data_IF_448966867192
#
_entry.id   IF_448966867192
#
_cell.length_a   1.000
_cell.length_b   1.000
_cell.length_c   1.000
_cell.angle_alpha   90.00
_cell.angle_beta   90.00
_cell.angle_gamma   90.00
#
_symmetry.space_group_name_H-M   'P 1'
#
loop_
_entity.id
_entity.type
_entity.pdbx_description
1 polymer ?
#
# COMPACT_ATOMS: atom_id res chain seq x y z
N UNK A 1 18.27 -4.69 24.70
CA UNK A 1 17.79 -6.48 25.22
C UNK A 1 18.49 -7.27 25.70
N UNK A 2 19.59 -7.81 25.20
CA UNK A 2 20.43 -8.82 24.90
C UNK A 2 21.18 -9.26 26.25
N UNK A 3 20.83 -8.31 27.47
CA UNK A 3 21.71 -8.75 28.59
C UNK A 3 21.08 -9.78 30.05
N UNK A 4 19.87 -9.71 29.89
CA UNK A 4 18.65 -10.44 30.63
C UNK A 4 18.28 -12.34 30.09
N UNK A 5 18.69 -12.41 28.51
CA UNK A 5 19.08 -13.33 28.01
C UNK A 5 19.82 -14.29 28.34
N UNK A 6 20.61 -13.93 28.04
CA UNK A 6 22.04 -14.18 28.49
C UNK A 6 22.43 -14.71 30.16
N UNK A 7 21.94 -13.93 31.05
CA UNK A 7 22.05 -14.17 32.20
C UNK A 7 20.89 -15.60 32.82
N UNK A 8 19.80 -15.96 31.78
CA UNK A 8 18.95 -16.84 31.95
C UNK A 8 19.51 -18.58 31.91
N UNK A 9 19.99 -17.67 30.93
CA UNK A 9 20.90 -19.22 29.78
C UNK A 9 22.08 -19.95 31.21
N UNK A 10 22.56 -18.86 31.34
CA UNK A 10 23.93 -19.58 32.61
C UNK A 10 23.34 -19.98 33.86
N UNK A 11 22.18 -19.00 34.17
CA UNK A 11 21.96 -19.40 35.16
C UNK A 11 21.47 -21.16 35.37
N UNK A 12 20.85 -21.79 33.95
CA UNK A 12 20.05 -23.44 33.66
C UNK A 12 21.15 -23.92 33.40
N UNK A 13 22.22 -23.30 32.64
CA UNK A 13 23.14 -24.20 32.52
C UNK A 13 23.91 -24.59 33.83
N UNK A 14 24.08 -23.81 34.45
CA UNK A 14 24.80 -23.96 35.94
C UNK A 14 24.01 -24.53 37.13
N UNK A 15 22.78 -25.06 36.43
CA UNK A 15 22.00 -25.50 37.94
C UNK A 15 21.78 -27.31 36.75
N UNK A 16 22.38 -27.27 35.74
CA UNK A 16 22.30 -28.94 35.02
C UNK A 16 23.11 -29.93 35.64
N UNK A 17 22.78 -30.99 36.31
CA UNK A 17 23.45 -32.05 36.44
C UNK A 17 23.67 -33.23 35.56
N UNK A 18 24.61 -32.49 35.01
CA UNK A 18 25.18 -33.75 33.72
C UNK A 18 25.91 -35.08 33.62
N UNK A 19 25.60 -35.23 34.74
CA UNK A 19 26.03 -36.13 35.30
C UNK A 19 24.97 -37.29 35.67
N UNK A 20 23.58 -37.01 35.88
CA UNK A 20 22.18 -37.77 35.39
C UNK A 20 22.35 -38.18 34.22
N UNK A 21 21.43 -39.14 33.70
CA UNK A 21 21.22 -39.84 32.66
C UNK A 21 20.24 -39.45 31.76
N UNK A 22 19.34 -38.14 32.22
CA UNK A 22 18.36 -37.07 31.97
C UNK A 22 18.21 -35.86 31.60
N UNK A 23 19.36 -35.28 31.62
CA UNK A 23 20.10 -33.84 31.57
C UNK A 23 19.64 -33.63 30.00
N UNK A 24 19.59 -34.47 28.71
CA UNK A 24 19.23 -34.27 27.54
C UNK A 24 17.96 -33.72 27.62
N UNK A 25 16.95 -34.50 28.18
CA UNK A 25 15.55 -34.37 27.81
C UNK A 25 14.98 -33.47 28.28
N UNK A 26 15.71 -33.19 29.96
CA UNK A 26 15.54 -31.64 30.06
C UNK A 26 16.29 -30.41 29.65
N UNK A 27 17.31 -30.28 29.24
CA UNK A 27 17.64 -29.75 28.07
C UNK A 27 16.63 -29.10 26.95
N UNK A 28 16.45 -30.65 26.15
CA UNK A 28 15.51 -30.28 25.36
C UNK A 28 14.29 -29.83 25.63
N UNK A 29 13.57 -29.90 26.60
CA UNK A 29 12.11 -29.42 27.11
C UNK A 29 12.65 -27.92 27.28
N UNK A 30 13.63 -27.67 28.34
CA UNK A 30 13.55 -26.40 28.11
C UNK A 30 14.17 -25.39 26.82
N UNK A 31 14.63 -26.03 26.17
CA UNK A 31 14.54 -25.14 24.96
C UNK A 31 13.50 -25.11 23.96
N UNK A 32 12.80 -26.58 24.09
CA UNK A 32 11.67 -26.28 23.54
C UNK A 32 9.78 -25.30 23.71
N UNK A 33 10.58 -25.08 25.24
CA UNK A 33 9.72 -24.13 25.68
C UNK A 33 10.33 -22.52 25.47
N UNK A 34 11.62 -22.36 25.45
CA UNK A 34 11.92 -20.90 25.54
C UNK A 34 11.65 -20.78 23.46
N UNK A 35 11.79 -22.03 22.69
CA UNK A 35 11.73 -21.75 21.45
C UNK A 35 9.79 -21.45 21.23
N UNK A 36 9.19 -22.30 22.01
CA UNK A 36 7.43 -21.90 21.71
C UNK A 36 7.60 -20.75 22.25
N UNK A 37 7.58 -19.87 23.09
CA UNK A 37 7.67 -18.70 24.10
C UNK A 37 8.32 -17.71 23.28
N UNK A 38 9.19 -17.85 22.53
CA UNK A 38 9.66 -16.86 21.61
C UNK A 38 9.34 -17.52 20.05
N UNK A 39 8.47 -17.58 19.48
CA UNK A 39 8.17 -17.65 18.74
C UNK A 39 7.18 -16.31 18.81
N UNK A 40 7.85 -14.77 18.48
CA UNK A 40 6.98 -13.80 18.36
C UNK A 40 6.05 -14.02 16.96
N UNK A 41 5.23 -13.47 16.74
CA UNK A 41 4.37 -14.05 15.50
C UNK A 41 5.35 -13.24 14.47
N UNK A 42 5.86 -13.85 13.88
CA UNK A 42 5.92 -13.06 12.43
C UNK A 42 5.04 -12.27 12.00
N UNK A 43 5.50 -11.32 12.24
CA UNK A 43 4.29 -10.09 11.19
C UNK A 43 4.61 -10.73 9.85
N UNK A 44 3.58 -11.05 9.52
CA UNK A 44 2.95 -11.44 7.83
C UNK A 44 2.93 -10.23 7.51
N UNK A 45 3.89 -9.24 6.64
CA UNK A 45 3.87 -8.51 5.85
C UNK A 45 2.12 -8.85 4.73
N UNK A 46 1.12 -7.86 5.14
CA UNK A 46 -0.31 -7.89 4.35
C UNK A 46 -0.17 -8.04 2.99
N UNK A 47 0.91 -7.53 2.53
CA UNK A 47 1.47 -7.61 1.15
C UNK A 47 2.38 -8.74 0.41
N UNK A 48 1.72 -10.35 0.71
CA UNK A 48 2.93 -11.23 0.41
C UNK A 48 1.98 -12.27 -0.56
N UNK A 49 2.55 -12.28 -1.89
CA UNK A 49 1.73 -13.13 -3.26
C UNK A 49 2.54 -14.66 -2.61
N UNK A 50 1.94 -15.40 -2.03
CA UNK A 50 2.68 -16.69 -1.68
C UNK A 50 1.90 -17.88 -0.58
N UNK A 51 1.51 -18.94 -0.58
CA UNK A 51 0.95 -19.72 0.17
C UNK A 51 -0.19 -19.50 1.46
N UNK A 52 -0.99 -19.71 1.60
CA UNK A 52 -1.71 -19.46 2.58
C UNK A 52 -1.74 -21.52 3.29
N UNK A 53 -0.92 -21.16 4.41
CA UNK A 53 -0.60 -22.53 5.27
C UNK A 53 -1.54 -21.62 6.84
N UNK A 54 -2.58 -22.67 6.29
CA UNK A 54 -4.15 -22.25 7.55
C UNK A 54 -3.60 -22.24 8.52
N UNK A 55 -3.84 -20.88 9.02
CA UNK A 55 -3.31 -20.67 10.79
C UNK A 55 -4.55 -20.24 11.31
N UNK A 56 -5.24 -21.03 12.78
CA UNK A 56 -6.17 -20.94 13.07
C UNK A 56 -7.10 -19.22 13.71
N UNK A 57 -8.19 -19.02 13.81
CA UNK A 57 -9.03 -18.01 13.18
C UNK A 57 -9.16 -17.72 14.76
N UNK A 58 -8.19 -17.79 15.86
CA UNK A 58 -8.42 -17.56 17.23
C UNK A 58 -7.74 -16.26 17.75
N UNK A 59 -7.20 -15.55 17.48
CA UNK A 59 -6.63 -14.13 17.92
C UNK A 59 -6.48 -13.15 16.89
N UNK A 60 -7.38 -12.72 15.96
CA UNK A 60 -7.43 -11.39 15.81
C UNK A 60 -7.79 -9.83 17.00
N UNK A 61 -6.53 -10.07 17.25
CA UNK A 61 -6.13 -8.93 17.99
C UNK A 61 -6.92 -7.38 17.75
N UNK A 62 -7.92 -7.21 18.18
CA UNK A 62 -8.47 -6.14 17.63
C UNK A 62 -8.28 -4.76 17.23
N UNK A 63 -7.00 -4.52 16.08
CA UNK A 63 -6.76 -3.69 15.40
C UNK A 63 -7.42 -3.00 14.50
N UNK A 64 -8.24 -2.14 14.52
CA UNK A 64 -9.74 -1.80 13.33
C UNK A 64 -8.69 -2.24 12.36
N UNK A 65 -9.04 -2.58 11.14
CA UNK A 65 -9.01 -2.82 9.98
C UNK A 65 -8.37 -1.63 9.37
N UNK A 66 -7.56 -0.84 9.32
CA UNK A 66 -6.79 0.17 8.94
C UNK A 66 -6.37 0.65 7.47
N UNK A 67 -7.16 -0.34 6.56
CA UNK A 67 -7.14 -0.35 4.80
C UNK A 67 -7.83 0.85 4.91
N UNK A 68 -8.94 1.66 6.07
CA UNK A 68 -9.69 2.63 5.73
C UNK A 68 -9.03 4.12 5.97
N UNK A 69 -7.42 4.78 5.32
CA UNK A 69 -7.18 5.73 5.89
C UNK A 69 -8.41 7.23 5.23
N UNK A 70 -9.56 6.39 5.10
CA UNK A 70 -10.46 7.62 4.83
C UNK A 70 -11.62 7.15 5.94
N UNK A 71 -12.03 8.14 6.74
CA UNK A 71 -12.88 8.50 7.47
C UNK A 71 -14.40 7.31 7.19
N UNK A 72 -14.80 6.97 7.93
CA UNK A 72 -16.38 5.80 7.39
C UNK A 72 -17.21 7.23 7.53
N UNK A 73 -17.03 8.53 6.83
CA UNK A 73 -17.64 9.28 6.02
C UNK A 73 -19.06 8.29 5.74
N UNK A 74 -20.65 8.83 5.48
CA UNK A 74 -21.29 7.86 5.55
C UNK A 74 -21.26 6.95 3.81
N UNK A 75 -21.63 5.64 3.60
CA UNK A 75 -22.02 5.15 2.78
C UNK A 75 -23.39 6.31 1.77
N UNK A 76 -23.65 7.25 0.59
CA UNK A 76 -24.08 7.28 0.12
C UNK A 76 -25.36 6.53 0.17
N UNK A 77 -26.14 7.11 1.13
CA UNK A 77 -27.32 6.01 1.16
C UNK A 77 -27.86 6.15 -0.24
N UNK A 78 -27.93 4.71 -0.58
CA UNK A 78 -28.98 4.27 -1.60
C UNK A 78 -30.32 4.59 -1.63
N UNK A 79 -30.54 5.87 -1.04
CA UNK A 79 -31.95 6.21 -0.98
C UNK A 79 -32.65 5.53 -1.97
N UNK A 80 -33.48 5.31 -1.76
CA UNK A 80 -34.34 4.42 -2.77
C UNK A 80 -35.66 5.24 -3.21
N UNK A 81 -35.17 6.33 -3.81
CA UNK A 81 -35.67 7.24 -4.62
C UNK A 81 -36.66 6.55 -5.58
N UNK A 82 -38.09 7.02 -5.68
CA UNK A 82 -39.30 6.73 -6.45
C UNK A 82 -38.54 6.13 -7.84
N UNK A 83 -39.05 4.99 -8.68
CA UNK A 83 -38.11 4.55 -9.30
C UNK A 83 -38.86 5.46 -10.89
N UNK A 84 -38.20 6.18 -10.97
CA UNK A 84 -38.88 7.11 -12.09
C UNK A 84 -38.56 5.95 -13.49
N UNK A 85 -38.59 6.01 -14.74
CA UNK A 85 -39.04 5.33 -15.41
C UNK A 85 -37.32 5.67 -16.51
N UNK A 86 -37.07 4.54 -17.38
CA UNK A 86 -36.03 4.93 -18.09
C UNK A 86 -35.04 5.71 -18.85
N UNK A 87 -37.14 5.90 -19.62
CA UNK A 87 -37.22 7.42 -20.59
C UNK A 87 -36.84 8.63 -19.86
N UNK A 88 -37.39 8.45 -19.04
CA UNK A 88 -37.38 9.80 -17.83
C UNK A 88 -35.64 10.23 -17.52
N UNK A 89 -35.25 9.04 -17.06
CA UNK A 89 -33.87 9.26 -16.57
C UNK A 89 -32.97 9.66 -17.86
N UNK A 90 -33.13 8.59 -18.87
CA UNK A 90 -32.28 9.02 -20.47
C UNK A 90 -32.98 11.09 -20.99
N UNK A 91 -34.05 10.81 -20.49
CA UNK A 91 -34.26 12.70 -20.98
C UNK A 91 -33.44 13.77 -19.79
N UNK A 92 -33.84 13.17 -18.23
CA UNK A 92 -32.84 13.57 -17.82
C UNK A 92 -31.49 14.13 -17.80
N UNK A 93 -30.81 12.92 -18.17
CA UNK A 93 -29.61 12.99 -18.67
C UNK A 93 -29.27 13.67 -19.50
N UNK A 94 -30.01 14.04 -21.03
CA UNK A 94 -29.75 14.27 -22.36
C UNK A 94 -29.79 15.92 -21.81
N UNK A 95 -30.68 16.80 -21.13
CA UNK A 95 -31.02 18.51 -20.66
C UNK A 95 -30.05 18.20 -19.42
N UNK A 96 -29.13 16.92 -19.09
CA UNK A 96 -28.43 17.66 -18.13
C UNK A 96 -28.50 18.11 -16.64
N UNK A 97 -29.58 17.26 -16.07
CA UNK A 97 -30.28 17.70 -14.97
C UNK A 97 -29.45 17.13 -13.66
N UNK A 98 -29.39 17.08 -12.74
CA UNK A 98 -28.77 16.23 -11.84
C UNK A 98 -29.33 15.07 -11.47
N UNK A 99 -28.35 13.88 -11.60
CA UNK A 99 -29.27 12.70 -11.48
C UNK A 99 -28.56 11.81 -10.38
N UNK A 100 -29.42 11.24 -9.13
CA UNK A 100 -29.24 10.21 -8.49
C UNK A 100 -27.95 9.06 -9.14
N UNK A 101 -26.91 8.20 -8.52
CA UNK A 101 -25.99 7.21 -8.60
C UNK A 101 -26.54 6.51 -9.26
N UNK A 102 -27.88 5.89 -8.31
CA UNK A 102 -28.78 4.51 -8.89
C UNK A 102 -29.27 4.50 -10.48
N UNK A 103 -29.32 6.16 -10.42
CA UNK A 103 -30.17 6.33 -11.96
C UNK A 103 -29.00 5.85 -12.95
N UNK A 104 -27.84 7.00 -12.46
CA UNK A 104 -27.02 6.69 -13.54
C UNK A 104 -26.55 5.30 -13.83
N UNK A 105 -26.06 4.41 -12.58
CA UNK A 105 -25.96 2.85 -12.55
C UNK A 105 -26.89 2.20 -13.66
N UNK A 106 -28.43 2.60 -13.54
CA UNK A 106 -29.56 1.91 -14.45
C UNK A 106 -29.09 2.33 -15.83
N UNK A 107 -28.74 3.36 -16.28
CA UNK A 107 -28.63 3.98 -17.74
C UNK A 107 -26.97 3.24 -17.89
N UNK A 108 -26.17 3.21 -17.42
CA UNK A 108 -24.77 2.49 -17.36
C UNK A 108 -24.92 0.76 -17.94
N UNK A 109 -25.86 -0.02 -17.20
CA UNK A 109 -25.79 -1.26 -17.19
C UNK A 109 -26.90 -1.87 -18.31
N UNK A 110 -27.75 -0.58 -18.79
CA UNK A 110 -28.47 -0.45 -20.26
C UNK A 110 -27.69 -0.71 -21.14
N UNK A 111 -26.55 -0.09 -21.55
CA UNK A 111 -25.65 0.29 -22.48
C UNK A 111 -26.05 1.94 -23.10
N UNK A 112 -27.25 2.69 -22.56
CA UNK A 112 -27.63 4.41 -22.77
C UNK A 112 -26.32 5.29 -22.55
N UNK A 113 -25.67 5.17 -21.28
CA UNK A 113 -24.54 6.19 -21.02
C UNK A 113 -22.94 5.05 -21.04
N UNK A 114 -22.46 5.43 -21.97
CA UNK A 114 -20.77 5.07 -21.14
C UNK A 114 -19.99 5.47 -20.80
N UNK A 115 -19.10 4.72 -19.82
CA UNK A 115 -18.92 5.30 -18.38
C UNK A 115 -17.60 6.22 -18.68
N UNK A 116 -17.41 6.36 -19.63
CA UNK A 116 -16.40 7.42 -20.18
C UNK A 116 -16.85 8.69 -19.91
N UNK A 117 -17.87 8.77 -20.17
CA UNK A 117 -19.56 10.11 -20.31
C UNK A 117 -19.60 10.12 -18.89
N UNK A 118 -19.00 9.81 -17.71
CA UNK A 118 -20.16 9.87 -16.57
C UNK A 118 -19.58 11.35 -16.49
N UNK A 119 -17.84 11.37 -16.44
CA UNK A 119 -17.43 12.64 -15.77
C UNK A 119 -17.37 14.04 -16.00
N UNK A 120 -18.29 13.46 -17.32
CA UNK A 120 -18.73 15.15 -18.02
C UNK A 120 -19.60 15.61 -17.28
N UNK A 121 -20.75 14.70 -16.53
CA UNK A 121 -21.88 15.54 -15.84
C UNK A 121 -22.38 14.92 -14.38
N UNK A 122 -21.41 14.27 -14.16
CA UNK A 122 -21.55 14.08 -12.62
C UNK A 122 -20.33 14.37 -11.84
N UNK A 123 -20.38 14.62 -10.86
CA UNK A 123 -19.03 14.56 -10.21
C UNK A 123 -18.25 13.43 -9.82
N UNK A 124 -16.75 13.42 -9.93
CA UNK A 124 -15.71 12.48 -10.20
C UNK A 124 -15.91 11.77 -9.03
N UNK A 125 -16.78 11.64 -7.71
CA UNK A 125 -16.68 10.67 -6.86
C UNK A 125 -17.39 10.02 -7.09
N UNK A 126 -18.64 10.73 -7.27
CA UNK A 126 -20.09 9.88 -7.66
C UNK A 126 -20.20 9.04 -9.12
N UNK A 127 -19.27 9.33 -10.38
CA UNK A 127 -18.95 8.91 -11.35
C UNK A 127 -18.00 7.47 -11.12
N UNK A 128 -17.24 8.01 -10.46
CA UNK A 128 -16.23 6.91 -9.93
C UNK A 128 -16.87 5.48 -8.50
N UNK A 129 -17.77 6.09 -8.28
CA UNK A 129 -19.07 5.18 -7.17
C UNK A 129 -19.59 3.88 -8.32
N UNK A 130 -20.46 4.65 -9.42
CA UNK A 130 -20.90 4.30 -10.67
C UNK A 130 -20.58 3.69 -11.09
N UNK A 131 -18.77 3.32 -11.39
CA UNK A 131 -18.26 2.70 -12.69
C UNK A 131 -18.15 1.73 -11.76
N UNK A 132 -17.16 1.81 -10.26
CA UNK A 132 -16.93 0.53 -9.77
C UNK A 132 -18.42 -0.25 -9.26
N UNK A 133 -19.66 0.46 -9.23
CA UNK A 133 -20.87 -0.62 -8.96
C UNK A 133 -20.99 -1.28 -10.34
N UNK A 134 -20.55 -0.68 -11.64
CA UNK A 134 -21.25 -1.33 -12.62
C UNK A 134 -19.71 -2.66 -13.41
N UNK A 135 -18.77 -2.26 -12.60
CA UNK A 135 -17.49 -2.89 -13.35
C UNK A 135 -17.31 -4.65 -12.54
N UNK A 136 -16.99 -4.21 -11.29
CA UNK A 136 -16.49 -5.25 -10.17
C UNK A 136 -16.97 -4.74 -8.66
N UNK A 137 -18.39 -4.83 -8.40
CA UNK A 137 -18.63 -4.37 -7.03
C UNK A 137 -18.54 -5.10 -6.20
N UNK A 138 -17.95 -6.79 -6.31
CA UNK A 138 -17.57 -7.72 -5.04
C UNK A 138 -15.90 -6.69 -4.66
N UNK A 139 -15.33 -6.89 -6.48
CA UNK A 139 -13.79 -7.36 -5.62
C UNK A 139 -13.37 -5.53 -5.10
N UNK A 140 -14.21 -4.58 -5.78
CA UNK A 140 -13.83 -3.17 -5.56
C UNK A 140 -14.11 -2.65 -4.20
N UNK A 141 -14.64 -3.14 -3.27
CA UNK A 141 -15.26 -2.96 -1.99
C UNK A 141 -14.15 -1.81 -1.10
N UNK A 142 -13.19 -2.55 -1.39
CA UNK A 142 -11.60 -2.88 -0.56
C UNK A 142 -10.73 -1.35 -0.95
N UNK A 143 -11.43 -1.30 -2.18
CA UNK A 143 -10.33 -0.08 -3.31
C UNK A 143 -10.56 0.90 -2.38
N UNK A 144 -9.91 1.95 -2.51
CA UNK A 144 -10.13 2.99 -1.91
C UNK A 144 -10.24 4.05 -3.36
N UNK A 145 -11.03 5.05 -2.44
CA UNK A 145 -11.62 6.26 -3.66
C UNK A 145 -12.32 7.82 -3.67
N UNK A 146 -12.16 7.66 -1.92
CA UNK A 146 -12.82 9.28 -1.35
C UNK A 146 -11.51 9.77 -0.84
N UNK A 147 -11.78 11.20 -0.79
CA UNK A 147 -11.25 12.17 -0.43
C UNK A 147 -9.98 12.57 -1.21
N UNK A 148 -9.82 12.47 -2.73
CA UNK A 148 -8.67 12.50 -3.59
C UNK A 148 -9.29 13.51 -4.31
N UNK A 149 -8.41 14.22 -4.39
CA UNK A 149 -8.81 15.47 -5.78
C UNK A 149 -8.12 14.73 -6.83
N UNK A 150 -9.47 14.14 -7.73
CA UNK A 150 -9.43 14.11 -8.80
C UNK A 150 -9.81 14.82 -10.49
N UNK A 151 -9.37 16.05 -9.88
CA UNK A 151 -9.16 17.49 -10.69
C UNK A 151 -7.95 16.98 -11.40
N UNK A 152 -6.75 16.96 -10.73
CA UNK A 152 -5.80 16.35 -11.22
C UNK A 152 -5.17 15.80 -11.96
N UNK A 153 -6.52 14.39 -11.90
CA UNK A 153 -6.10 13.22 -12.88
C UNK A 153 -7.09 12.98 -13.84
N UNK A 154 -8.30 13.61 -14.01
CA UNK A 154 -9.59 13.62 -15.25
C UNK A 154 -8.13 14.16 -16.23
N UNK A 155 -8.49 14.10 -17.18
CA UNK A 155 -8.36 14.24 -18.88
C UNK A 155 -6.58 14.42 -19.03
N UNK A 156 -5.63 13.98 -17.72
CA UNK A 156 -4.08 14.29 -17.96
C UNK A 156 -3.41 12.98 -17.76
N UNK A 157 -3.84 12.28 -16.40
CA UNK A 157 -3.18 11.27 -16.14
C UNK A 157 -3.63 9.45 -16.37
N UNK A 158 -5.26 10.00 -16.00
CA UNK A 158 -5.88 8.56 -15.93
C UNK A 158 -7.13 8.88 -16.77
N UNK A 159 -7.95 8.04 -17.11
CA UNK A 159 -9.47 7.82 -18.22
C UNK A 159 -10.28 6.35 -17.26
N UNK A 160 -11.09 6.79 -17.34
CA UNK A 160 -12.36 5.36 -16.66
C UNK A 160 -11.75 5.38 -15.17
N UNK A 161 -11.47 6.01 -14.31
CA UNK A 161 -10.66 6.32 -12.84
C UNK A 161 -11.57 4.95 -11.92
N UNK A 162 -11.46 4.47 -11.69
CA UNK A 162 -12.14 3.51 -10.33
C UNK A 162 -11.49 3.57 -8.80
N UNK A 163 -10.50 4.51 -8.41
CA UNK A 163 -10.02 4.89 -7.47
C UNK A 163 -8.44 4.64 -7.35
N UNK A 164 -8.11 4.71 -6.63
CA UNK A 164 -6.66 5.18 -6.31
C UNK A 164 -6.06 3.50 -5.46
N UNK A 165 -4.81 3.58 -5.67
CA UNK A 165 -4.33 2.65 -5.26
C UNK A 165 -2.60 3.12 -3.91
N UNK A 166 -2.68 2.98 -2.62
CA UNK A 166 -2.22 3.52 -1.64
C UNK A 166 -0.47 2.94 -1.92
N UNK A 167 0.21 3.55 -1.77
CA UNK A 167 1.39 2.77 -1.86
C UNK A 167 2.52 3.48 -1.23
N UNK A 168 3.07 2.32 -0.15
CA UNK A 168 3.72 3.26 1.28
C UNK A 168 5.16 4.19 0.88
N UNK A 169 5.17 4.99 1.32
CA UNK A 169 6.00 5.96 1.36
C UNK A 169 7.33 5.77 2.53
N UNK A 170 8.59 5.49 2.16
CA UNK A 170 9.39 5.36 3.23
C UNK A 170 10.92 6.73 3.03
N UNK A 171 11.71 6.54 3.86
CA UNK A 171 12.81 7.56 3.34
C UNK A 171 13.72 6.97 4.05
N UNK A 172 14.94 7.46 3.04
CA UNK A 172 16.41 7.07 2.93
C UNK A 172 16.99 8.26 3.67
N UNK A 173 17.86 8.22 4.20
CA UNK A 173 18.83 9.67 4.37
C UNK A 173 19.16 9.76 5.62
N UNK A 174 20.21 10.73 6.01
CA UNK A 174 20.83 11.55 4.91
C UNK A 174 22.22 11.26 4.16
N UNK A 175 21.55 11.70 2.88
CA UNK A 175 23.28 11.40 2.37
C UNK A 175 23.67 12.71 1.80
N UNK A 176 25.23 13.32 1.84
CA UNK A 176 25.77 14.30 1.87
C UNK A 176 25.66 14.30 0.39
N UNK A 177 24.84 15.58 -0.42
CA UNK A 177 25.21 15.64 -1.84
C UNK A 177 25.24 17.67 -1.73
N UNK A 178 26.29 18.01 -2.56
CA UNK A 178 26.66 19.49 -2.72
C UNK A 178 26.81 20.19 -1.24
N UNK A 179 27.22 20.04 -0.69
CA UNK A 179 27.31 19.99 0.60
C UNK A 179 26.27 20.13 1.89
N UNK A 180 25.24 19.63 1.34
CA UNK A 180 23.52 18.94 1.42
C UNK A 180 23.52 18.31 2.55
N UNK A 181 22.55 17.92 3.53
CA UNK A 181 22.18 16.37 3.71
C UNK A 181 20.51 16.56 3.11
N UNK A 182 20.38 15.07 2.12
CA UNK A 182 19.28 15.07 1.18
C UNK A 182 18.65 13.90 2.33
N UNK A 183 17.34 13.82 2.35
CA UNK A 183 16.78 12.77 2.42
C UNK A 183 15.69 12.42 1.27
N UNK A 184 15.46 11.11 0.65
CA UNK A 184 15.22 10.68 -0.39
C UNK A 184 13.59 9.82 0.07
N UNK A 185 12.51 10.56 -0.68
CA UNK A 185 11.41 10.22 -0.46
C UNK A 185 11.19 8.77 -1.36
N UNK A 186 11.05 7.52 -0.98
CA UNK A 186 10.70 6.38 -1.81
C UNK A 186 9.53 5.63 -1.62
N UNK A 187 8.83 5.49 -2.90
CA UNK A 187 7.37 4.86 -2.67
C UNK A 187 7.47 3.48 -3.74
N UNK A 188 7.60 2.23 -2.21
CA UNK A 188 8.13 0.54 -2.53
C UNK A 188 7.32 0.05 -1.44
N UNK A 189 6.47 -0.83 -2.33
CA UNK A 189 6.08 -2.09 -1.47
C UNK A 189 7.20 -3.29 -1.11
N UNK A 190 8.25 -3.10 -1.65
CA UNK A 190 9.39 -4.12 -1.52
C UNK A 190 9.80 -4.19 -0.25
N UNK A 191 10.28 -5.25 0.64
CA UNK A 191 10.78 -5.45 1.40
C UNK A 191 12.29 -4.93 1.53
N UNK A 192 12.20 -4.84 2.92
CA UNK A 192 14.07 -4.23 3.53
C UNK A 192 14.95 -3.18 1.96
N UNK A 193 14.06 -2.68 0.97
CA UNK A 193 14.59 -1.90 -0.30
C UNK A 193 14.90 -0.59 0.63
N UNK A 194 14.24 0.14 1.28
CA UNK A 194 14.43 1.28 1.71
C UNK A 194 15.48 0.89 3.08
N UNK A 195 15.39 0.12 3.94
CA UNK A 195 16.29 0.02 4.96
C UNK A 195 17.62 -0.52 4.67
N UNK A 196 17.83 -1.08 2.69
CA UNK A 196 19.36 -1.49 2.44
C UNK A 196 19.69 0.01 2.21
N UNK A 197 18.89 0.89 1.55
CA UNK A 197 19.32 2.21 0.43
C UNK A 197 19.05 2.94 2.28
N UNK A 198 18.91 2.77 2.54
CA UNK A 198 19.11 3.76 4.39
C UNK A 198 21.04 3.40 4.75
N UNK A 199 21.20 2.58 5.12
CA UNK A 199 22.01 1.84 5.26
C UNK A 199 23.33 1.81 3.95
N UNK A 200 23.02 1.91 3.18
CA UNK A 200 23.80 2.66 1.95
C UNK A 200 24.41 4.23 2.33
N UNK A 201 23.34 4.76 2.26
CA UNK A 201 23.06 6.36 2.61
C UNK A 201 24.43 6.56 3.81
N UNK A 202 24.54 5.82 4.85
CA UNK A 202 25.19 6.00 5.73
C UNK A 202 26.95 5.72 5.59
N UNK A 203 27.00 4.55 4.65
CA UNK A 203 28.55 4.06 4.45
C UNK A 203 28.94 5.28 2.98
N UNK A 204 27.94 5.59 2.39
CA UNK A 204 28.55 6.99 1.52
C UNK A 204 28.88 8.29 2.53
N UNK A 205 28.13 8.66 3.48
CA UNK A 205 28.44 9.65 4.39
C UNK A 205 29.59 9.42 5.15
N UNK A 206 30.22 8.21 5.33
CA UNK A 206 31.31 8.04 6.10
C UNK A 206 32.44 8.20 4.46
N UNK A 207 32.03 8.00 3.86
CA UNK A 207 33.24 7.95 2.79
C UNK A 207 33.66 8.89 2.29
N UNK A 208 32.22 9.71 1.62
CA UNK A 208 32.59 10.67 0.91
C UNK A 208 31.70 11.84 1.38
N UNK A 209 32.41 12.41 2.15
CA UNK A 209 31.56 13.64 2.85
C UNK A 209 31.53 14.67 2.01
N UNK A 210 32.60 14.77 1.27
CA UNK A 210 32.54 16.35 -0.42
C UNK A 210 31.89 15.43 -1.85
N UNK A 211 30.83 14.53 -1.49
CA UNK A 211 30.36 14.19 -2.52
C UNK A 211 29.41 15.71 -3.52
N UNK A 212 29.70 15.45 -4.73
CA UNK A 212 29.14 16.42 -5.90
C UNK A 212 28.54 15.73 -6.56
N UNK A 213 26.80 16.49 -6.79
CA UNK A 213 26.16 14.95 -7.54
C UNK A 213 26.03 15.92 -9.30
N UNK A 214 26.73 15.46 -10.14
CA UNK A 214 27.40 15.43 -11.17
C UNK A 214 25.81 15.55 -11.96
N UNK A 215 24.90 14.38 -12.46
CA UNK A 215 23.73 14.39 -13.12
C UNK A 215 22.82 13.45 -12.23
N UNK A 216 21.65 13.78 -11.79
CA UNK A 216 20.80 13.45 -11.11
C UNK A 216 19.56 12.91 -12.22
N UNK A 217 19.09 11.43 -12.09
CA UNK A 217 18.00 10.93 -13.49
C UNK A 217 17.14 9.99 -13.21
N UNK A 218 15.88 10.17 -12.23
CA UNK A 218 14.84 9.45 -11.93
C UNK A 218 14.11 9.09 -12.49
N UNK A 219 14.56 7.53 -12.70
CA UNK A 219 13.53 6.28 -13.44
C UNK A 219 12.22 5.98 -12.63
N UNK A 220 11.02 6.05 -12.80
CA UNK A 220 9.67 6.10 -12.13
C UNK A 220 9.20 4.62 -13.12
N UNK A 221 9.55 3.77 -12.18
CA UNK A 221 9.16 2.28 -12.99
C UNK A 221 7.24 2.33 -13.09
N UNK A 222 6.76 3.04 -14.50
CA UNK A 222 5.27 2.35 -14.49
C UNK A 222 5.38 1.93 -15.69
N UNK A 223 4.45 0.66 -15.89
CA UNK A 223 4.88 -0.07 -17.00
C UNK A 223 3.62 0.31 -17.97
N UNK A 224 3.23 0.23 -18.97
CA UNK A 224 2.73 -0.20 -20.14
C UNK A 224 2.13 1.41 -21.21
N UNK A 225 2.93 2.26 -21.68
CA UNK A 225 3.12 2.92 -22.35
C UNK A 225 4.15 3.86 -22.74
N UNK A 226 5.04 3.82 -24.03
CA UNK A 226 6.14 4.53 -24.13
C UNK A 226 6.04 5.98 -23.51
N UNK A 227 5.81 6.12 -22.28
CA UNK A 227 5.76 8.13 -22.16
C UNK A 227 7.55 8.47 -22.28
N UNK A 228 7.20 9.54 -23.04
CA UNK A 228 8.71 9.97 -23.49
C UNK A 228 9.61 10.51 -22.75
N UNK A 229 9.68 10.14 -21.39
CA UNK A 229 10.02 10.23 -20.27
C UNK A 229 11.11 9.34 -20.44
N UNK A 230 10.83 8.10 -20.90
CA UNK A 230 11.83 7.00 -20.69
C UNK A 230 13.29 7.33 -21.92
N UNK A 231 13.29 8.28 -22.39
CA UNK A 231 14.33 8.99 -22.87
C UNK A 231 15.00 9.71 -22.36
N UNK A 232 14.57 10.50 -21.55
CA UNK A 232 14.99 11.68 -21.22
C UNK A 232 15.78 10.91 -19.70
N UNK A 233 15.78 9.95 -18.89
CA UNK A 233 15.99 9.54 -17.58
C UNK A 233 16.75 8.25 -17.61
N UNK A 234 18.02 7.86 -17.86
CA UNK A 234 18.82 6.76 -17.36
C UNK A 234 19.16 7.10 -15.92
N UNK A 235 19.31 6.75 -15.35
CA UNK A 235 19.85 7.06 -13.36
C UNK A 235 21.03 6.44 -13.99
N UNK A 236 22.39 6.85 -14.45
CA UNK A 236 23.62 6.94 -14.41
C UNK A 236 23.76 7.84 -13.17
N UNK A 237 24.03 7.52 -11.96
CA UNK A 237 25.27 8.59 -11.04
C UNK A 237 26.32 8.09 -11.38
N UNK A 238 26.86 9.68 -12.50
CA UNK A 238 28.12 9.54 -12.56
C UNK A 238 28.76 9.85 -11.25
N UNK A 239 29.47 9.09 -9.91
CA UNK A 239 30.33 9.98 -8.75
C UNK A 239 31.83 10.30 -9.67
N UNK A 240 32.02 11.85 -9.25
CA UNK A 240 33.52 11.68 -9.27
C UNK A 240 34.30 11.70 -7.81
N UNK A 241 35.05 11.18 -7.52
CA UNK A 241 35.69 11.28 -6.11
C UNK A 241 37.21 12.16 -6.27
#
# INVERSE_FOLDING_TARGET
MGGSEQSDIRLFLDALDVRSDSWKDEAERWILERIQSSQRRKRVPRFSIGDVDELSENEAAVTVDASTQTSDGEKPEVESAPSKSLDEISRDWSEGRPLAASDALRLVKRGIVKCRELESRLDAETAIFVRRSYVAPEVLKELPFRNYDYKYVTNSCCENVIGYVPIPLGVAGPIPINGREVYVPMATTEGALVASTNRGCNAVREKFPAMQLLALSGNYCVDKKAAAINWLVLFSVVLNA
#
